data_IF_890187010914
#
_entry.id   IF_890187010914
#
_cell.length_a   1.000
_cell.length_b   1.000
_cell.length_c   1.000
_cell.angle_alpha   90.00
_cell.angle_beta   90.00
_cell.angle_gamma   90.00
#
_symmetry.space_group_name_H-M   'P 1'
#
loop_
_entity.id
_entity.type
_entity.pdbx_description
1 polymer ?
#
# COMPACT_ATOMS: atom_id res chain seq x y z
N UNK A 1 11.22 -12.62 -39.48
CA UNK A 1 11.20 -13.64 -38.33
C UNK A 1 9.80 -13.98 -38.26
N UNK A 2 8.77 -14.81 -38.00
CA UNK A 2 7.96 -15.20 -37.53
C UNK A 2 7.76 -15.01 -36.18
N UNK A 3 6.85 -13.43 -35.35
CA UNK A 3 6.86 -13.10 -33.90
C UNK A 3 5.60 -13.82 -33.55
N UNK A 4 6.18 -15.38 -32.83
CA UNK A 4 5.20 -15.92 -32.16
C UNK A 4 3.90 -15.05 -31.07
N UNK A 5 2.81 -14.61 -30.76
CA UNK A 5 2.40 -14.19 -29.73
C UNK A 5 2.50 -15.20 -28.52
N UNK A 6 2.81 -14.27 -27.80
CA UNK A 6 3.10 -15.31 -26.01
C UNK A 6 1.77 -15.30 -25.61
N UNK A 7 0.84 -16.12 -25.75
CA UNK A 7 -0.45 -16.63 -25.26
C UNK A 7 -0.44 -16.39 -23.61
N UNK A 8 -0.12 -15.96 -22.93
CA UNK A 8 0.00 -15.10 -21.73
C UNK A 8 -0.51 -13.77 -20.66
N UNK A 9 -0.61 -12.99 -22.34
CA UNK A 9 -0.69 -11.40 -21.90
C UNK A 9 -2.13 -10.85 -21.78
N UNK A 10 -3.10 -12.02 -22.77
CA UNK A 10 -4.33 -11.26 -23.29
C UNK A 10 -5.57 -12.16 -21.74
N UNK A 11 -4.97 -13.10 -20.89
CA UNK A 11 -5.87 -13.27 -20.33
C UNK A 11 -5.96 -13.13 -18.84
N UNK A 12 -4.68 -12.28 -18.52
CA UNK A 12 -4.29 -11.99 -17.18
C UNK A 12 -5.47 -10.45 -16.97
N UNK A 13 -5.47 -9.40 -18.31
CA UNK A 13 -6.26 -8.31 -18.45
C UNK A 13 -7.83 -8.34 -18.22
N UNK A 14 -8.71 -9.70 -18.16
CA UNK A 14 -9.85 -9.82 -17.90
C UNK A 14 -9.93 -9.98 -16.08
N UNK A 15 -8.71 -10.30 -15.69
CA UNK A 15 -8.60 -10.30 -14.11
C UNK A 15 -9.19 -9.43 -13.50
N UNK A 16 -8.44 -8.02 -14.09
CA UNK A 16 -8.45 -6.38 -13.49
C UNK A 16 -9.35 -5.68 -14.03
N UNK A 17 -10.04 -5.30 -13.10
CA UNK A 17 -11.05 -4.01 -13.19
C UNK A 17 -10.21 -2.95 -13.90
N UNK A 18 -10.76 -2.19 -14.91
CA UNK A 18 -10.55 -0.59 -15.46
C UNK A 18 -10.00 0.18 -14.44
N UNK A 19 -9.19 0.57 -14.55
CA UNK A 19 -8.15 2.20 -13.21
C UNK A 19 -9.85 3.45 -13.34
N UNK A 20 -10.46 3.62 -15.07
CA UNK A 20 -11.19 4.34 -14.78
C UNK A 20 -12.67 3.85 -14.72
N UNK A 21 -12.69 2.93 -13.67
CA UNK A 21 -14.45 2.26 -13.99
C UNK A 21 -14.38 1.96 -12.42
N UNK A 22 -15.41 2.26 -11.40
CA UNK A 22 -15.49 1.86 -10.20
C UNK A 22 -16.87 0.94 -9.87
N UNK A 23 -16.30 -0.22 -9.35
CA UNK A 23 -17.23 -1.07 -9.38
C UNK A 23 -17.14 -1.52 -7.60
N UNK A 24 -17.86 -1.43 -6.94
CA UNK A 24 -18.25 -1.21 -5.42
C UNK A 24 -17.91 -3.05 -5.61
N UNK A 25 -18.38 -4.35 -6.05
CA UNK A 25 -18.37 -5.37 -5.53
C UNK A 25 -17.13 -5.82 -5.47
N UNK A 26 -16.33 -5.34 -6.44
CA UNK A 26 -14.61 -5.19 -6.21
C UNK A 26 -13.63 -4.69 -5.20
N UNK A 27 -14.69 -3.63 -4.51
CA UNK A 27 -13.84 -2.89 -3.40
C UNK A 27 -14.39 -3.45 -1.93
N UNK A 28 -13.39 -3.32 -1.21
CA UNK A 28 -13.60 -3.63 0.10
C UNK A 28 -14.70 -2.43 0.84
N UNK A 29 -16.06 -2.97 1.03
CA UNK A 29 -16.62 -2.07 2.23
C UNK A 29 -16.06 -1.09 2.96
N UNK A 30 -16.50 0.34 2.99
CA UNK A 30 -15.83 1.18 3.64
C UNK A 30 -15.84 0.70 5.47
N UNK A 31 -14.50 0.64 5.72
CA UNK A 31 -14.53 0.02 7.24
C UNK A 31 -14.45 1.01 8.48
N UNK A 32 -14.50 0.78 9.21
CA UNK A 32 -14.83 1.52 10.92
C UNK A 32 -13.67 3.02 10.67
N UNK A 33 -12.80 3.13 9.83
CA UNK A 33 -12.10 5.01 9.68
C UNK A 33 -12.50 5.37 9.02
N UNK A 34 -13.25 5.45 7.80
CA UNK A 34 -13.97 6.08 7.20
C UNK A 34 -15.66 6.07 7.60
N UNK A 35 -16.38 5.74 8.32
CA UNK A 35 -17.11 6.08 9.30
C UNK A 35 -17.73 7.04 9.67
N UNK A 36 -18.44 7.77 8.89
CA UNK A 36 -19.21 9.07 9.45
C UNK A 36 -18.43 10.52 8.73
N UNK A 37 -17.80 9.66 7.37
CA UNK A 37 -17.01 10.72 6.36
C UNK A 37 -17.74 10.68 5.58
N UNK A 38 -17.49 11.42 3.86
CA UNK A 38 -17.77 11.76 2.97
C UNK A 38 -16.90 10.35 1.87
N UNK A 39 -17.11 9.21 1.92
CA UNK A 39 -16.46 8.39 1.19
C UNK A 39 -16.63 8.54 -0.20
N UNK A 40 -15.20 8.39 -0.85
CA UNK A 40 -15.22 8.49 -2.61
C UNK A 40 -16.19 7.58 -2.92
N UNK A 41 -17.10 8.04 -3.99
CA UNK A 41 -17.65 7.06 -4.74
C UNK A 41 -17.39 7.72 -6.33
N UNK A 42 -17.53 6.12 -7.37
CA UNK A 42 -17.71 6.77 -8.80
C UNK A 42 -16.55 7.42 -9.08
N UNK A 43 -16.45 8.51 -10.14
CA UNK A 43 -15.82 8.96 -10.17
C UNK A 43 -14.78 9.76 -9.54
N UNK A 44 -15.15 10.21 -8.31
CA UNK A 44 -14.13 10.62 -7.07
C UNK A 44 -13.11 9.44 -6.68
N UNK A 45 -13.54 8.26 -6.14
CA UNK A 45 -13.08 7.10 -6.16
C UNK A 45 -11.49 6.98 -7.21
N UNK A 46 -12.53 6.72 -8.60
CA UNK A 46 -11.37 6.17 -9.84
C UNK A 46 -10.12 7.65 -9.99
N UNK A 47 -10.73 8.34 -9.71
CA UNK A 47 -9.86 9.92 -10.16
C UNK A 47 -8.45 9.75 -8.85
N UNK A 48 -8.91 9.70 -7.73
CA UNK A 48 -8.05 9.57 -6.77
C UNK A 48 -6.88 8.55 -6.72
N UNK A 49 -7.67 7.41 -6.91
CA UNK A 49 -7.34 6.07 -7.34
C UNK A 49 -5.87 5.51 -8.38
N UNK A 50 -6.52 6.54 -9.52
CA UNK A 50 -5.92 6.48 -10.50
C UNK A 50 -4.37 7.71 -10.48
N UNK A 51 -4.62 8.78 -9.45
CA UNK A 51 -3.41 9.09 -8.69
C UNK A 51 -2.50 8.31 -7.98
N UNK A 52 -3.18 7.85 -7.28
CA UNK A 52 -2.81 6.72 -6.58
C UNK A 52 -1.37 5.87 -6.97
N UNK A 53 -1.91 4.99 -7.98
CA UNK A 53 -1.20 3.99 -8.68
C UNK A 53 0.19 5.15 -9.46
N UNK A 54 0.16 6.26 -9.77
CA UNK A 54 1.16 6.84 -9.97
C UNK A 54 2.31 7.27 -9.04
N UNK A 55 1.50 7.77 -7.83
CA UNK A 55 2.21 8.30 -6.78
C UNK A 55 3.33 6.83 -6.05
N UNK A 56 2.31 5.44 -6.57
CA UNK A 56 3.03 4.43 -5.81
C UNK A 56 3.80 3.83 -7.11
N UNK A 57 3.82 4.19 -8.19
CA UNK A 57 4.75 3.76 -9.19
C UNK A 57 6.06 4.39 -8.93
N UNK A 58 5.86 5.61 -8.72
CA UNK A 58 7.37 6.72 -8.53
C UNK A 58 7.84 6.40 -6.78
N UNK A 59 6.83 6.24 -6.42
CA UNK A 59 7.44 5.97 -4.89
C UNK A 59 8.15 4.42 -4.37
N UNK A 60 7.85 3.27 -5.03
CA UNK A 60 7.81 2.04 -4.79
C UNK A 60 7.37 1.48 -3.79
N UNK A 61 6.16 1.72 -4.25
CA UNK A 61 4.75 0.47 -3.54
C UNK A 61 4.23 -0.67 -3.83
N UNK A 62 5.17 -1.16 -3.84
CA UNK A 62 4.97 -2.49 -4.34
C UNK A 62 4.17 -3.65 -3.72
N UNK A 63 3.31 -4.65 -3.68
CA UNK A 63 3.22 -6.10 -3.18
C UNK A 63 4.43 -7.13 -3.78
N UNK A 64 4.46 -6.78 -2.91
CA UNK A 64 5.94 -8.21 -3.12
C UNK A 64 5.23 -9.68 -3.52
N UNK A 65 4.53 -10.10 -2.61
CA UNK A 65 3.60 -10.80 -2.78
C UNK A 65 3.08 -11.67 -4.18
N UNK A 66 2.26 -10.47 -4.84
CA UNK A 66 1.42 -10.41 -5.99
C UNK A 66 2.25 -9.93 -7.29
N UNK A 67 3.34 -8.81 -6.86
CA UNK A 67 4.55 -8.67 -7.60
C UNK A 67 3.93 -7.43 -8.38
N UNK A 68 3.02 -6.81 -8.15
CA UNK A 68 2.59 -5.16 -8.72
C UNK A 68 2.60 -3.97 -8.08
N UNK A 69 2.29 -2.77 -8.36
CA UNK A 69 1.66 -2.23 -7.72
C UNK A 69 0.59 -2.30 -6.74
N UNK A 70 0.82 -1.50 -5.59
CA UNK A 70 -0.32 -2.17 -4.87
C UNK A 70 -1.39 -1.53 -5.12
N UNK A 71 -1.74 0.24 -5.65
CA UNK A 71 -2.82 0.20 -5.89
C UNK A 71 -3.94 -0.63 -6.99
N UNK A 72 -2.94 -1.73 -7.57
CA UNK A 72 -3.65 -2.50 -8.67
C UNK A 72 -3.94 -3.86 -8.09
N UNK A 73 -3.84 -3.68 -6.35
CA UNK A 73 -5.12 -4.65 -5.88
C UNK A 73 -6.76 -4.43 -5.78
N UNK A 74 -6.73 -3.59 -5.97
CA UNK A 74 -8.35 -2.65 -5.83
C UNK A 74 -9.01 -2.97 -6.86
N UNK A 75 -8.53 -3.58 -8.41
CA UNK A 75 -8.34 -3.92 -9.14
C UNK A 75 -8.79 -5.39 -9.59
N UNK A 76 -8.14 -6.20 -8.78
CA UNK A 76 -8.06 -7.54 -9.08
C UNK A 76 -9.14 -8.51 -8.50
N UNK A 77 -10.16 -8.73 -9.28
CA UNK A 77 -11.40 -9.79 -9.55
C UNK A 77 -11.09 -10.74 -7.95
N UNK A 78 -10.27 -11.54 -8.22
CA UNK A 78 -9.45 -12.52 -7.43
C UNK A 78 -9.70 -12.37 -5.60
N UNK A 79 -9.96 -10.78 -5.61
CA UNK A 79 -9.79 -10.59 -3.97
C UNK A 79 -10.58 -9.54 -4.11
N UNK A 80 -11.75 -9.00 -3.87
CA UNK A 80 -12.73 -8.22 -4.54
C UNK A 80 -13.04 -7.60 -3.14
N UNK A 81 -12.63 -8.32 -1.67
CA UNK A 81 -12.53 -7.44 -0.62
C UNK A 81 -11.52 -6.97 -0.34
N UNK A 82 -10.40 -6.68 -1.08
CA UNK A 82 -9.37 -6.02 -0.80
C UNK A 82 -8.58 -4.74 -1.85
N UNK A 83 -7.53 -4.01 -1.00
CA UNK A 83 -7.43 -2.74 -1.39
C UNK A 83 -7.88 -1.51 -0.84
N UNK A 84 -8.09 -0.68 -1.28
CA UNK A 84 -8.27 0.82 -0.61
C UNK A 84 -9.48 1.74 -0.83
N UNK A 85 -9.76 1.78 0.19
CA UNK A 85 -11.59 2.89 0.29
C UNK A 85 -10.66 3.97 1.26
N UNK A 86 -11.57 5.45 0.29
CA UNK A 86 -11.02 6.81 0.75
C UNK A 86 -12.19 7.47 0.95
N UNK A 87 -12.33 7.94 2.12
CA UNK A 87 -13.55 9.15 2.20
C UNK A 87 -12.89 10.41 2.39
N UNK A 88 -13.31 11.64 2.05
CA UNK A 88 -13.09 13.37 2.78
C UNK A 88 -13.47 13.11 4.48
N UNK A 89 -12.51 13.78 5.09
CA UNK A 89 -13.27 14.01 6.36
C UNK A 89 -13.58 15.24 6.63
N UNK A 90 -15.09 14.80 7.36
CA UNK A 90 -16.30 15.58 7.50
C UNK A 90 -15.96 16.84 8.23
N UNK A 91 -15.11 17.19 9.73
CA UNK A 91 -14.66 18.22 9.72
C UNK A 91 -13.33 19.10 9.40
N UNK A 92 -12.72 18.22 8.54
CA UNK A 92 -11.43 19.29 7.37
C UNK A 92 -11.44 18.33 6.31
N UNK A 93 -11.80 18.62 5.28
CA UNK A 93 -12.56 18.64 3.69
C UNK A 93 -11.05 18.37 2.77
N UNK A 94 -9.87 19.43 3.68
CA UNK A 94 -9.04 19.20 3.20
C UNK A 94 -7.91 17.50 3.73
N UNK A 95 -8.53 17.12 4.36
CA UNK A 95 -8.14 15.67 4.64
C UNK A 95 -8.73 14.61 4.21
N UNK A 96 -8.02 13.58 3.83
CA UNK A 96 -8.24 12.39 3.31
C UNK A 96 -8.31 11.19 4.18
N UNK A 97 -8.99 10.76 3.71
CA UNK A 97 -8.67 9.31 5.15
C UNK A 97 -9.07 8.21 3.53
N UNK A 98 -7.58 7.20 3.94
CA UNK A 98 -7.07 6.03 3.23
C UNK A 98 -7.03 4.59 4.01
N UNK A 99 -8.06 3.58 4.17
CA UNK A 99 -8.45 2.73 5.06
C UNK A 99 -7.69 1.36 3.62
N UNK A 100 -6.57 0.72 4.42
CA UNK A 100 -6.25 -0.20 3.39
C UNK A 100 -6.72 -1.44 4.15
N UNK A 101 -7.48 -2.65 3.44
CA UNK A 101 -8.08 -4.04 3.63
C UNK A 101 -7.12 -5.04 2.35
N UNK A 102 -6.48 -5.63 3.79
CA UNK A 102 -5.21 -6.67 2.97
C UNK A 102 -6.22 -7.87 2.77
N UNK A 103 -5.97 -8.81 1.53
CA UNK A 103 -6.12 -10.00 1.28
C UNK A 103 -6.35 -11.19 2.64
N UNK A 104 -5.58 -11.13 3.52
CA UNK A 104 -5.67 -12.04 4.69
C UNK A 104 -5.51 -10.90 5.70
N UNK A 105 -6.31 -11.72 6.95
CA UNK A 105 -5.93 -11.37 8.54
C UNK A 105 -4.28 -10.70 8.83
N UNK A 106 -3.59 -11.80 8.13
CA UNK A 106 -2.14 -11.96 8.46
C UNK A 106 -1.22 -11.49 7.67
N UNK A 107 -1.54 -10.79 6.42
CA UNK A 107 -0.61 -10.28 5.85
C UNK A 107 0.75 -9.69 6.11
N UNK A 108 1.86 -9.81 6.06
CA UNK A 108 2.94 -9.91 6.94
C UNK A 108 3.31 -8.43 6.02
N UNK A 109 3.14 -8.07 5.35
CA UNK A 109 3.34 -7.08 4.49
C UNK A 109 2.73 -5.49 4.82
N UNK A 110 1.46 -5.49 5.78
CA UNK A 110 0.32 -4.44 5.38
C UNK A 110 1.17 -3.19 6.36
N UNK A 111 1.87 -3.31 7.41
CA UNK A 111 2.35 -2.44 7.64
C UNK A 111 3.62 -2.20 7.15
N UNK A 112 4.43 -2.61 6.45
CA UNK A 112 5.36 -2.36 5.46
C UNK A 112 4.66 -0.95 4.49
N UNK A 113 3.51 -1.66 3.48
CA UNK A 113 2.82 -1.44 2.62
C UNK A 113 2.18 -0.10 2.96
N UNK A 114 1.46 0.19 4.21
CA UNK A 114 1.15 1.35 4.46
C UNK A 114 1.62 2.31 5.27
N UNK A 115 2.70 1.80 5.81
CA UNK A 115 3.57 3.37 5.39
C UNK A 115 4.44 3.90 4.42
N UNK A 116 4.68 3.32 3.46
CA UNK A 116 4.94 3.66 2.10
C UNK A 116 4.10 4.05 1.45
N UNK A 117 2.62 3.70 1.35
CA UNK A 117 1.68 4.48 1.08
C UNK A 117 1.23 5.75 1.78
N UNK A 118 1.52 6.39 2.76
CA UNK A 118 0.97 6.85 3.88
C UNK A 118 2.42 8.09 3.30
N UNK A 119 3.42 7.82 3.04
CA UNK A 119 4.58 8.46 2.39
C UNK A 119 4.78 9.05 1.00
N UNK A 120 4.05 8.04 0.10
CA UNK A 120 3.92 8.23 -1.10
C UNK A 120 2.80 9.34 -0.98
N UNK A 121 1.80 9.81 -0.71
CA UNK A 121 1.01 10.58 -1.30
C UNK A 121 1.35 12.13 -0.29
N UNK A 122 1.95 11.89 1.04
CA UNK A 122 2.39 12.52 1.60
C UNK A 122 3.24 13.78 1.48
N UNK A 123 4.09 12.81 0.60
CA UNK A 123 6.00 13.06 0.18
C UNK A 123 5.52 14.02 -1.03
N UNK A 124 4.51 13.89 -1.56
CA UNK A 124 3.74 14.30 -2.88
C UNK A 124 2.72 15.01 -2.88
N UNK A 125 2.29 15.86 -2.00
CA UNK A 125 1.11 16.74 -1.73
C UNK A 125 0.72 17.53 -2.84
N UNK A 126 1.74 18.23 -3.34
CA UNK A 126 1.56 19.04 -4.50
C UNK A 126 0.57 18.39 -5.64
N UNK A 127 0.54 17.43 -5.43
CA UNK A 127 0.34 16.34 -6.67
C UNK A 127 -1.37 16.02 -6.06
N UNK A 128 -1.77 16.11 -5.46
CA UNK A 128 -3.39 16.04 -5.06
C UNK A 128 -4.29 17.35 -4.30
N UNK A 129 -5.35 17.74 -4.00
CA UNK A 129 -6.23 18.36 -3.72
C UNK A 129 -5.84 18.26 -2.43
N UNK A 130 -5.42 17.38 -1.09
CA UNK A 130 -5.51 17.41 -0.26
C UNK A 130 -4.56 17.79 0.15
N UNK A 131 -4.27 18.53 1.92
CA UNK A 131 -3.51 18.81 2.44
C UNK A 131 -2.23 17.55 3.06
N UNK A 132 -3.39 16.37 3.42
CA UNK A 132 -2.69 15.49 4.12
C UNK A 132 -3.48 14.36 3.56
N UNK A 133 -3.43 12.58 3.53
CA UNK A 133 -3.90 11.35 3.77
C UNK A 133 -3.19 11.23 4.62
N UNK A 134 -4.36 10.36 5.48
CA UNK A 134 -4.10 9.82 6.60
C UNK A 134 -4.24 8.28 5.98
N UNK A 135 -3.96 7.19 7.05
CA UNK A 135 -3.16 5.91 6.63
C UNK A 135 -3.74 5.32 7.55
N UNK A 136 -4.92 4.03 7.71
CA UNK A 136 -5.23 2.98 8.12
C UNK A 136 -4.83 1.60 7.59
N UNK A 137 -4.85 0.49 8.69
CA UNK A 137 -5.02 -0.84 7.95
C UNK A 137 -6.87 -1.13 8.67
N UNK A 138 -7.45 -1.65 7.74
CA UNK A 138 -8.80 -2.48 8.51
C UNK A 138 -8.51 -2.98 9.55
N UNK A 139 -9.63 -3.33 10.56
CA UNK A 139 -9.83 -4.04 11.77
C UNK A 139 -9.66 -5.21 11.68
N UNK A 140 -10.22 -6.53 10.48
CA UNK A 140 -9.74 -7.35 10.05
C UNK A 140 -8.56 -7.79 10.37
N UNK A 141 -7.28 -6.92 9.90
CA UNK A 141 -6.03 -7.42 10.30
C UNK A 141 -5.43 -8.01 11.83
N UNK A 142 -5.04 -9.07 11.96
CA UNK A 142 -4.93 -9.20 13.51
C UNK A 142 -3.90 -8.10 14.38
N UNK A 143 -2.97 -7.66 13.63
CA UNK A 143 -2.06 -6.75 14.20
C UNK A 143 -2.57 -4.95 13.59
N UNK A 144 -3.75 -4.82 13.35
CA UNK A 144 -4.62 -3.55 12.92
C UNK A 144 -4.12 -2.28 13.97
N UNK A 145 -4.70 -2.33 15.26
CA UNK A 145 -3.71 -1.53 16.30
C UNK A 145 -2.54 -1.62 16.21
N UNK A 146 -1.86 -2.31 16.56
CA UNK A 146 -0.02 -1.90 16.72
C UNK A 146 0.53 -0.69 15.21
N UNK A 147 -0.40 -1.48 14.01
CA UNK A 147 -0.05 -1.13 12.56
C UNK A 147 -0.51 0.64 13.06
N UNK A 148 -1.90 0.89 13.04
CA UNK A 148 -2.75 2.10 13.22
C UNK A 148 -2.27 2.97 14.07
N UNK A 149 -1.65 2.35 15.81
CA UNK A 149 -0.51 3.22 16.22
C UNK A 149 0.16 3.94 15.91
N UNK A 150 1.27 2.91 15.16
CA UNK A 150 2.17 3.67 13.92
C UNK A 150 2.25 4.27 13.09
N UNK A 151 0.61 4.47 12.77
CA UNK A 151 0.45 5.24 11.50
C UNK A 151 0.04 6.70 12.63
N UNK A 152 -0.66 6.22 13.50
CA UNK A 152 -1.00 7.47 14.40
C UNK A 152 0.29 8.41 14.68
N UNK A 153 1.28 8.04 15.21
CA UNK A 153 2.43 8.58 15.05
C UNK A 153 3.40 9.10 14.11
N UNK A 154 3.20 8.49 13.03
CA UNK A 154 3.69 9.67 11.74
C UNK A 154 2.70 10.26 11.24
N UNK A 155 1.72 10.68 11.44
CA UNK A 155 0.48 11.14 10.87
C UNK A 155 0.83 12.34 11.99
N UNK A 156 1.19 12.48 13.14
CA UNK A 156 0.68 13.24 14.16
C UNK A 156 2.51 14.04 14.16
N UNK A 157 3.42 13.31 14.14
CA UNK A 157 5.14 14.30 13.78
C UNK A 157 4.89 14.92 11.95
N UNK A 158 4.05 14.23 11.15
CA UNK A 158 4.12 15.20 9.74
C UNK A 158 3.08 16.33 9.63
N UNK A 159 2.12 15.86 10.48
CA UNK A 159 0.98 17.37 10.97
C UNK A 159 1.99 18.70 11.70
N UNK A 160 3.19 18.07 12.54
CA UNK A 160 3.42 18.97 13.67
C UNK A 160 4.70 19.44 12.48
N UNK A 161 5.45 18.84 11.81
CA UNK A 161 6.55 19.19 10.88
C UNK A 161 6.45 19.23 9.38
N UNK A 162 5.63 19.22 8.74
CA UNK A 162 5.58 18.86 8.00
C UNK A 162 6.54 18.54 6.53
N UNK A 163 7.15 17.40 7.65
CA UNK A 163 8.05 16.45 6.92
C UNK A 163 8.20 15.07 6.66
N UNK A 164 8.08 14.34 5.85
CA UNK A 164 8.00 12.74 5.50
C UNK A 164 9.28 12.22 5.67
N UNK A 165 9.46 11.10 6.97
CA UNK A 165 10.83 10.86 7.42
C UNK A 165 11.22 9.31 6.18
N UNK A 166 11.99 9.80 5.42
CA UNK A 166 12.38 8.78 4.24
C UNK A 166 13.02 7.76 5.31
N UNK A 167 13.64 7.72 6.09
CA UNK A 167 14.63 6.93 6.50
C UNK A 167 13.92 5.13 7.23
N UNK A 168 13.18 4.87 6.26
CA UNK A 168 12.22 3.50 7.39
C UNK A 168 11.76 2.37 5.81
N UNK A 169 12.97 2.46 4.94
CA UNK A 169 12.44 1.51 3.92
C UNK A 169 13.51 0.46 3.75
N UNK A 170 13.47 -1.01 4.31
CA UNK A 170 14.19 -2.17 4.24
C UNK A 170 15.27 -2.40 6.02
N UNK A 171 14.60 -3.22 6.69
CA UNK A 171 15.42 -4.08 7.43
C UNK A 171 15.10 -5.21 7.05
N UNK A 172 15.78 -5.74 6.20
CA UNK A 172 15.96 -7.03 5.72
C UNK A 172 17.25 -7.12 4.46
N UNK A 173 18.58 -7.30 5.20
CA UNK A 173 19.83 -7.68 4.57
C UNK A 173 20.95 -7.64 5.07
N UNK A 174 21.83 -8.19 5.71
CA UNK A 174 21.69 -9.82 5.71
C UNK A 174 22.63 -9.93 7.33
N UNK A 175 22.05 -11.03 7.57
CA UNK A 175 22.73 -11.92 8.72
C UNK A 175 24.46 -11.90 8.01
N UNK A 176 25.55 -11.32 8.51
CA UNK A 176 27.19 -12.57 8.65
C UNK A 176 26.84 -13.50 9.44
N UNK A 177 26.50 -14.48 8.48
CA UNK A 177 26.85 -15.89 9.34
C UNK A 177 28.28 -15.82 8.95
N UNK A 178 28.50 -16.32 9.98
CA UNK A 178 30.06 -16.01 11.07
C UNK A 178 31.02 -17.74 9.50
N UNK A 179 31.88 -17.22 8.83
CA UNK A 179 32.29 -18.24 8.18
C UNK A 179 33.21 -19.31 9.16
N UNK A 180 32.88 -19.82 9.39
CA UNK A 180 33.07 -21.52 9.98
C UNK A 180 34.17 -21.90 8.69
N UNK A 181 35.51 -21.94 8.57
CA UNK A 181 36.27 -22.64 7.78
C UNK A 181 37.51 -23.76 8.61
N UNK A 182 37.00 -25.21 8.54
CA UNK A 182 37.56 -26.09 8.71
C UNK A 182 38.89 -26.14 8.61
N UNK A 183 39.62 -27.17 9.86
CA UNK A 183 40.15 -28.12 9.33
C UNK A 183 41.91 -27.90 8.76
N UNK A 184 43.05 -27.77 10.00
CA UNK A 184 44.18 -28.82 9.79
C UNK A 184 45.21 -27.86 9.41
N UNK A 185 46.33 -27.99 10.19
CA UNK A 185 47.91 -28.65 10.50
C UNK A 185 48.56 -28.00 11.78
N UNK A 186 48.69 -29.31 12.16
CA UNK A 186 49.47 -29.61 13.06
C UNK A 186 51.20 -29.32 12.41
N UNK A 187 52.14 -28.65 12.94
CA UNK A 187 53.52 -28.62 12.89
C UNK A 187 54.48 -29.42 13.96
N UNK A 188 55.16 -29.63 13.80
CA UNK A 188 56.01 -30.62 14.71
C UNK A 188 57.19 -30.12 15.54
N UNK A 189 57.39 -30.42 16.43
CA UNK A 189 58.23 -30.35 17.67
C UNK A 189 57.52 -29.77 19.04
#
# INVERSE_FOLDING_TARGET
MPEFPSPFSRADDTLFDRYHEFVPENLPGPGPFLDGHDVLTDDRHTAFHRLTKRLFDERGVYDMTFGYNLARLNLDDRHPAAGYRYAKEADGPSTLRAEFTPTTPFCPQSHTLTIGSFRAWNGLTDRHEYDRVRVRVHPMHQRSTAINDRLDELDARYRDTGRIDEAGGSATAGSRRQPGSVGGAQPPF
#
